data_IF_095243449041
#
_entry.id   IF_095243449041
#
_cell.length_a   1.000
_cell.length_b   1.000
_cell.length_c   1.000
_cell.angle_alpha   90.00
_cell.angle_beta   90.00
_cell.angle_gamma   90.00
#
_symmetry.space_group_name_H-M   'P 1'
#
loop_
_entity.id
_entity.type
_entity.pdbx_description
1 polymer ?
#
# COMPACT_ATOMS: atom_id res chain seq x y z
N UNK A 1 22.74 -1.99 -9.32
CA UNK A 1 23.50 -3.26 -9.31
C UNK A 1 22.33 -3.70 -7.85
N UNK A 2 21.16 -4.72 -7.80
CA UNK A 2 20.83 -4.83 -6.55
C UNK A 2 21.48 -6.16 -6.01
N UNK A 3 21.96 -5.68 -4.69
CA UNK A 3 22.41 -6.45 -3.53
C UNK A 3 21.31 -6.88 -2.52
N UNK A 4 21.75 -8.69 -2.86
CA UNK A 4 21.05 -9.56 -2.02
C UNK A 4 21.41 -9.89 -0.73
N UNK A 5 20.79 -9.68 0.44
CA UNK A 5 21.28 -10.61 1.73
C UNK A 5 20.15 -11.67 1.99
N UNK A 6 20.76 -13.02 1.84
CA UNK A 6 19.89 -14.11 2.31
C UNK A 6 21.05 -14.19 4.01
N UNK A 7 20.06 -14.28 5.18
CA UNK A 7 20.85 -14.83 6.50
C UNK A 7 21.43 -16.02 6.41
N UNK A 8 22.63 -16.42 7.11
CA UNK A 8 22.95 -17.25 7.32
C UNK A 8 22.82 -17.40 8.99
N UNK A 9 21.90 -18.22 9.73
CA UNK A 9 22.10 -18.51 11.28
C UNK A 9 23.64 -18.60 11.49
N UNK A 10 23.87 -18.12 12.49
CA UNK A 10 25.47 -19.33 13.64
C UNK A 10 24.42 -20.13 14.36
N UNK A 11 24.46 -21.45 13.94
CA UNK A 11 24.20 -22.46 14.75
C UNK A 11 25.00 -22.60 15.95
N UNK A 12 24.38 -22.92 17.07
CA UNK A 12 24.81 -24.16 17.80
C UNK A 12 25.52 -25.25 17.96
N UNK A 13 26.68 -25.69 18.05
CA UNK A 13 27.21 -26.93 18.13
C UNK A 13 26.42 -28.44 18.65
N UNK A 14 27.09 -29.47 18.14
CA UNK A 14 26.48 -30.56 18.43
C UNK A 14 26.08 -30.96 19.68
N UNK A 15 24.82 -31.42 19.96
CA UNK A 15 24.53 -32.44 20.97
C UNK A 15 23.91 -33.87 20.67
N UNK A 16 24.07 -34.84 21.38
CA UNK A 16 24.23 -36.44 21.14
C UNK A 16 22.56 -37.12 21.22
N UNK A 17 22.63 -37.64 20.48
CA UNK A 17 21.44 -38.69 19.86
C UNK A 17 20.62 -39.48 21.21
N UNK A 18 19.15 -39.74 21.02
CA UNK A 18 18.95 -40.53 21.98
C UNK A 18 18.06 -41.44 20.51
N UNK A 19 18.12 -42.68 20.67
CA UNK A 19 17.52 -43.92 19.74
C UNK A 19 15.80 -43.65 20.32
N UNK A 20 14.78 -43.67 18.79
CA UNK A 20 13.83 -44.02 19.38
C UNK A 20 12.84 -45.34 18.65
N UNK A 21 12.54 -46.23 18.50
CA UNK A 21 12.35 -47.36 18.01
C UNK A 21 11.58 -47.47 16.96
N UNK A 22 11.84 -48.25 15.89
CA UNK A 22 10.92 -48.38 14.57
C UNK A 22 9.72 -49.75 14.77
N UNK A 23 8.45 -48.94 14.70
CA UNK A 23 7.43 -50.13 14.48
C UNK A 23 7.06 -50.21 12.84
N UNK A 24 7.19 -51.31 12.22
CA UNK A 24 6.39 -51.64 11.22
C UNK A 24 5.37 -51.35 10.95
N UNK A 25 4.24 -51.07 10.01
CA UNK A 25 3.10 -50.97 10.13
C UNK A 25 2.58 -50.99 8.63
N UNK A 26 3.03 -52.19 7.55
CA UNK A 26 2.09 -51.38 6.32
C UNK A 26 0.69 -51.93 6.29
N UNK A 27 -0.18 -51.10 5.98
CA UNK A 27 -1.40 -51.44 5.25
C UNK A 27 -1.36 -50.85 3.84
N UNK A 28 -1.69 -50.92 2.96
CA UNK A 28 -2.36 -50.26 1.57
C UNK A 28 -3.62 -49.70 1.17
N UNK A 29 -3.70 -48.43 0.86
CA UNK A 29 -4.93 -47.98 0.63
C UNK A 29 -4.82 -47.41 -0.66
N UNK A 30 -6.11 -47.81 -1.58
CA UNK A 30 -6.09 -47.35 -2.88
C UNK A 30 -7.02 -46.33 -3.20
N UNK A 31 -6.87 -46.00 -4.34
CA UNK A 31 -6.80 -44.53 -4.46
C UNK A 31 -8.17 -44.17 -4.59
N UNK A 32 -9.64 -43.82 -3.47
CA UNK A 32 -10.43 -43.27 -3.28
C UNK A 32 -10.94 -41.88 -3.32
N UNK A 33 -11.40 -41.09 -4.50
CA UNK A 33 -11.26 -39.55 -4.37
C UNK A 33 -12.33 -39.14 -3.14
N UNK A 34 -11.80 -38.77 -2.17
CA UNK A 34 -12.46 -38.04 -0.99
C UNK A 34 -13.33 -37.28 -1.24
N UNK A 35 -14.83 -37.75 -1.10
CA UNK A 35 -15.93 -36.32 -1.14
C UNK A 35 -15.04 -34.91 -0.13
N UNK A 36 -15.08 -33.74 -0.22
CA UNK A 36 -14.96 -32.58 0.39
C UNK A 36 -15.37 -32.47 1.95
N UNK A 37 -14.49 -32.54 2.86
CA UNK A 37 -14.78 -32.14 4.03
C UNK A 37 -16.37 -30.90 4.26
N UNK A 38 -17.12 -31.04 5.21
CA UNK A 38 -17.87 -29.73 5.06
C UNK A 38 -17.71 -28.65 4.98
N UNK A 39 -16.45 -28.42 5.54
CA UNK A 39 -15.82 -26.61 5.50
C UNK A 39 -15.22 -26.43 4.02
N UNK A 40 -14.70 -27.52 3.48
CA UNK A 40 -14.09 -27.44 2.40
C UNK A 40 -15.40 -27.50 1.23
N UNK A 41 -16.42 -27.83 1.33
CA UNK A 41 -17.73 -27.18 0.54
C UNK A 41 -18.04 -25.96 0.67
N UNK A 42 -18.68 -25.70 1.57
CA UNK A 42 -18.71 -24.25 2.18
C UNK A 42 -17.72 -23.04 1.65
N UNK A 43 -16.41 -23.59 1.60
CA UNK A 43 -15.34 -22.55 0.90
C UNK A 43 -15.39 -22.66 -0.43
N UNK A 44 -15.80 -23.54 -0.99
CA UNK A 44 -16.05 -23.45 -2.72
C UNK A 44 -16.92 -22.82 -3.25
N UNK A 45 -18.35 -22.81 -2.51
CA UNK A 45 -19.21 -22.13 -3.34
C UNK A 45 -19.53 -20.69 -2.69
N UNK A 46 -18.64 -20.49 -1.44
CA UNK A 46 -18.24 -19.02 -1.15
C UNK A 46 -17.30 -17.94 -2.72
N UNK A 47 -16.45 -18.80 -3.13
CA UNK A 47 -15.67 -18.83 -4.41
C UNK A 47 -16.27 -18.29 -5.37
N UNK A 48 -17.61 -19.40 -5.63
CA UNK A 48 -18.02 -19.67 -6.79
C UNK A 48 -19.11 -18.27 -6.92
N UNK A 49 -19.93 -17.82 -5.58
CA UNK A 49 -20.72 -17.11 -5.48
C UNK A 49 -20.05 -15.70 -5.89
N UNK A 50 -19.27 -15.25 -5.47
CA UNK A 50 -17.85 -14.15 -5.16
C UNK A 50 -17.42 -14.18 -6.82
N UNK A 51 -17.29 -15.52 -7.15
CA UNK A 51 -16.73 -15.70 -8.77
C UNK A 51 -18.27 -14.74 -9.77
N UNK A 52 -19.00 -15.51 -9.30
CA UNK A 52 -20.46 -15.15 -10.20
C UNK A 52 -20.92 -13.65 -9.76
N UNK A 53 -20.52 -13.04 -9.07
CA UNK A 53 -21.04 -11.58 -8.52
C UNK A 53 -19.81 -10.84 -9.32
N UNK A 54 -18.52 -11.01 -9.55
CA UNK A 54 -18.08 -10.36 -9.86
C UNK A 54 -17.49 -10.56 -11.47
N UNK A 55 -17.85 -11.45 -12.36
CA UNK A 55 -17.42 -11.74 -13.53
C UNK A 55 -19.59 -10.91 -14.07
N UNK A 56 -20.33 -11.04 -13.25
CA UNK A 56 -21.37 -10.45 -13.45
C UNK A 56 -21.37 -8.58 -13.91
N UNK A 57 -20.80 -8.30 -13.11
CA UNK A 57 -20.04 -6.96 -13.18
C UNK A 57 -19.20 -6.75 -14.26
N UNK A 58 -18.45 -7.87 -14.66
CA UNK A 58 -17.22 -7.73 -15.24
C UNK A 58 -18.02 -6.96 -16.92
N UNK A 59 -18.98 -8.59 -17.10
CA UNK A 59 -19.66 -8.63 -18.29
C UNK A 59 -20.61 -7.21 -18.95
N UNK A 60 -21.49 -7.24 -17.94
CA UNK A 60 -22.22 -5.55 -17.66
C UNK A 60 -21.23 -4.36 -18.01
N UNK A 61 -20.05 -4.74 -17.60
CA UNK A 61 -19.72 -2.96 -17.68
C UNK A 61 -18.39 -2.98 -19.00
N UNK A 62 -18.47 -4.44 -19.57
CA UNK A 62 -17.41 -4.63 -21.07
C UNK A 62 -18.52 -5.39 -21.50
N UNK A 63 -19.41 -5.26 -22.57
CA UNK A 63 -20.52 -5.84 -23.09
C UNK A 63 -19.91 -6.30 -24.72
N UNK A 64 -18.37 -5.90 -25.07
CA UNK A 64 -17.16 -6.86 -25.67
C UNK A 64 -16.77 -8.13 -25.18
N UNK A 65 -16.89 -8.16 -24.57
CA UNK A 65 -16.42 -9.85 -23.81
C UNK A 65 -17.01 -10.70 -24.22
N UNK A 66 -19.00 -10.27 -24.95
CA UNK A 66 -19.54 -11.76 -25.37
C UNK A 66 -20.52 -12.48 -24.30
N UNK A 67 -21.17 -13.50 -24.12
CA UNK A 67 -21.78 -13.94 -22.96
C UNK A 67 -20.77 -14.75 -21.88
N UNK A 68 -21.48 -14.32 -20.97
CA UNK A 68 -21.37 -15.01 -19.38
C UNK A 68 -20.76 -16.46 -19.46
N UNK A 69 -22.12 -17.19 -19.99
CA UNK A 69 -22.08 -18.38 -19.71
C UNK A 69 -21.05 -18.81 -19.51
N UNK A 70 -19.99 -19.31 -20.60
CA UNK A 70 -19.28 -20.06 -21.15
C UNK A 70 -18.12 -19.85 -19.76
N UNK A 71 -17.43 -18.50 -19.69
CA UNK A 71 -16.76 -18.57 -18.61
C UNK A 71 -17.05 -18.99 -17.41
N UNK A 72 -18.90 -18.76 -16.61
CA UNK A 72 -18.71 -19.48 -15.33
C UNK A 72 -18.71 -20.84 -15.76
N UNK A 73 -19.09 -21.62 -16.29
CA UNK A 73 -18.78 -22.97 -16.47
C UNK A 73 -17.35 -23.41 -16.67
N UNK A 74 -16.32 -22.53 -17.06
CA UNK A 74 -14.89 -22.44 -16.94
C UNK A 74 -13.97 -22.47 -15.17
N UNK A 75 -14.87 -21.33 -14.82
CA UNK A 75 -14.56 -21.14 -13.78
C UNK A 75 -15.20 -22.17 -12.38
N UNK A 76 -16.36 -22.92 -12.42
CA UNK A 76 -16.72 -23.79 -11.73
C UNK A 76 -16.00 -24.80 -12.02
N UNK A 77 -15.33 -25.07 -13.61
CA UNK A 77 -14.58 -26.42 -13.63
C UNK A 77 -13.31 -26.30 -12.81
N UNK A 78 -13.17 -25.46 -13.30
CA UNK A 78 -11.42 -24.75 -12.28
C UNK A 78 -11.18 -24.81 -10.98
N UNK A 79 -12.35 -24.33 -10.03
CA UNK A 79 -12.96 -24.39 -8.91
C UNK A 79 -13.11 -25.53 -8.12
N UNK A 80 -13.68 -26.47 -9.04
CA UNK A 80 -14.23 -27.81 -8.76
C UNK A 80 -12.35 -28.95 -8.97
N UNK A 81 -11.48 -29.11 -9.53
CA UNK A 81 -10.69 -29.24 -9.56
C UNK A 81 -9.09 -28.29 -8.96
N UNK A 82 -9.42 -27.04 -8.45
CA UNK A 82 -7.61 -26.81 -7.88
C UNK A 82 -7.94 -25.61 -6.27
N UNK A 83 -9.77 -25.64 -6.64
CA UNK A 83 -10.36 -24.87 -5.25
C UNK A 83 -10.42 -24.02 -5.47
N UNK A 84 -9.90 -22.83 -6.56
CA UNK A 84 -9.90 -21.49 -6.92
C UNK A 84 -9.88 -21.58 -8.39
N UNK A 85 -9.84 -20.10 -8.80
CA UNK A 85 -9.68 -20.04 -10.18
C UNK A 85 -8.97 -18.67 -10.80
N UNK A 86 -8.80 -18.67 -12.34
CA UNK A 86 -7.76 -17.58 -12.69
C UNK A 86 -7.99 -16.66 -13.57
N UNK A 87 -8.40 -15.18 -13.00
CA UNK A 87 -8.73 -14.24 -13.54
C UNK A 87 -8.00 -14.50 -15.20
N UNK A 88 -8.98 -13.57 -16.11
CA UNK A 88 -8.08 -13.51 -17.62
C UNK A 88 -7.23 -12.05 -16.99
N UNK A 89 -6.35 -11.88 -18.19
CA UNK A 89 -5.56 -10.48 -18.29
C UNK A 89 -6.73 -9.27 -17.77
N UNK A 90 -7.47 -9.42 -18.66
CA UNK A 90 -8.42 -8.56 -18.70
C UNK A 90 -9.60 -8.46 -17.56
N UNK A 91 -9.95 -9.71 -17.03
CA UNK A 91 -10.73 -9.47 -15.28
C UNK A 91 -9.93 -8.81 -14.36
N UNK A 92 -7.94 -9.90 -14.49
CA UNK A 92 -7.70 -8.71 -13.52
C UNK A 92 -7.53 -7.19 -13.95
N UNK A 93 -7.48 -7.08 -14.79
CA UNK A 93 -7.23 -5.56 -14.84
C UNK A 93 -8.57 -4.42 -14.33
N UNK A 94 -9.84 -5.07 -14.60
CA UNK A 94 -11.05 -4.36 -13.88
C UNK A 94 -11.33 -4.96 -12.83
N UNK A 95 -10.44 -6.26 -12.33
CA UNK A 95 -10.63 -5.93 -10.64
C UNK A 95 -9.91 -5.39 -9.80
N UNK A 96 -8.92 -4.93 -10.39
CA UNK A 96 -7.90 -4.06 -9.25
C UNK A 96 -8.58 -2.71 -9.67
N UNK A 97 -9.11 -1.95 -10.96
CA UNK A 97 -9.24 -0.64 -11.25
C UNK A 97 -11.09 -0.12 -10.51
N UNK A 98 -11.86 -1.33 -10.77
CA UNK A 98 -13.21 -1.13 -9.67
C UNK A 98 -12.85 -1.37 -7.92
N UNK A 99 -11.43 -2.08 -7.51
CA UNK A 99 -10.90 -1.86 -6.63
C UNK A 99 -10.88 -0.37 -5.69
N UNK A 100 -10.17 -0.09 -6.94
CA UNK A 100 -9.73 1.97 -6.40
C UNK A 100 -10.88 2.30 -6.47
N UNK A 101 -11.57 1.95 -7.63
CA UNK A 101 -12.90 2.76 -7.69
C UNK A 101 -14.04 2.78 -6.34
N UNK A 102 -13.82 1.65 -5.58
CA UNK A 102 -14.66 1.13 -4.62
C UNK A 102 -13.42 1.61 -3.00
N UNK A 103 -12.70 2.43 -3.54
CA UNK A 103 -11.70 2.86 -1.99
C UNK A 103 -12.21 3.61 -1.11
N UNK A 104 -12.60 3.71 -0.47
CA UNK A 104 -13.62 4.33 0.24
C UNK A 104 -12.70 5.43 1.27
N UNK A 105 -12.05 4.97 1.81
CA UNK A 105 -10.67 6.36 1.78
C UNK A 105 -9.69 6.87 1.01
N UNK A 106 -10.08 6.88 -0.64
CA UNK A 106 -9.47 7.39 -1.57
C UNK A 106 -10.08 8.94 -2.02
N UNK A 107 -9.51 10.36 -1.71
CA UNK A 107 -9.77 11.31 -2.84
C UNK A 107 -9.78 11.03 -4.20
N UNK A 108 -8.72 10.48 -4.57
CA UNK A 108 -8.20 10.38 -5.93
C UNK A 108 -8.92 9.18 -6.88
N UNK A 109 -10.20 8.97 -6.66
CA UNK A 109 -11.29 7.97 -7.70
C UNK A 109 -11.33 8.36 -8.84
N UNK A 110 -11.61 9.64 -9.38
CA UNK A 110 -11.36 10.10 -10.86
C UNK A 110 -10.82 9.72 -11.69
N UNK A 111 -9.57 8.99 -11.28
CA UNK A 111 -8.64 8.20 -12.19
C UNK A 111 -8.42 7.02 -12.75
N UNK A 112 -9.40 6.38 -11.56
CA UNK A 112 -9.79 4.69 -11.50
C UNK A 112 -9.50 4.14 -12.35
N UNK A 113 -9.84 4.48 -13.75
CA UNK A 113 -10.10 3.97 -14.84
C UNK A 113 -8.59 4.14 -16.06
N UNK A 114 -7.42 5.09 -15.35
CA UNK A 114 -6.35 5.23 -15.99
C UNK A 114 -4.90 4.26 -15.09
N UNK A 115 -5.24 3.44 -14.07
CA UNK A 115 -4.90 2.50 -13.48
C UNK A 115 -3.91 1.63 -14.42
N UNK A 116 -3.05 1.86 -14.54
CA UNK A 116 -1.45 0.71 -15.13
C UNK A 116 -1.91 -0.09 -14.16
N UNK A 117 -2.11 -1.70 -15.00
CA UNK A 117 -1.75 -3.05 -14.38
C UNK A 117 -0.56 -3.51 -14.43
N UNK A 118 0.19 -3.99 -13.95
CA UNK A 118 1.40 -5.04 -14.37
C UNK A 118 1.01 -6.04 -13.71
N UNK A 119 0.57 -7.09 -14.76
CA UNK A 119 0.38 -8.35 -14.40
C UNK A 119 1.69 -9.26 -14.11
N UNK A 120 1.69 -9.99 -13.34
CA UNK A 120 3.32 -10.18 -12.40
C UNK A 120 3.00 -12.10 -11.70
N UNK A 121 1.40 -11.86 -11.90
CA UNK A 121 0.69 -13.44 -11.22
C UNK A 121 1.61 -14.63 -11.55
N UNK A 122 2.53 -14.73 -11.84
CA UNK A 122 3.76 -15.85 -12.08
C UNK A 122 4.91 -15.56 -11.32
N UNK A 123 5.16 -14.27 -10.51
CA UNK A 123 6.02 -14.41 -9.92
C UNK A 123 5.71 -14.41 -8.50
N UNK A 124 6.87 -15.42 -7.49
CA UNK A 124 6.04 -15.84 -6.28
C UNK A 124 7.19 -15.75 -5.57
N UNK A 125 8.64 -16.03 -6.17
CA UNK A 125 10.00 -15.86 -5.34
C UNK A 125 10.25 -14.26 -4.46
N UNK A 126 10.62 -14.03 -3.61
CA UNK A 126 11.28 -13.19 -2.93
C UNK A 126 11.76 -11.79 -3.60
N UNK A 127 13.20 -12.92 -4.24
CA UNK A 127 13.85 -12.09 -5.39
C UNK A 127 12.85 -11.27 -6.70
N UNK A 128 12.06 -12.17 -7.50
CA UNK A 128 11.49 -12.10 -8.19
C UNK A 128 10.70 -11.01 -7.77
N UNK A 129 9.85 -10.59 -6.80
CA UNK A 129 8.75 -9.65 -6.40
C UNK A 129 10.03 -8.25 -6.03
N UNK A 130 11.08 -8.14 -5.38
CA UNK A 130 11.92 -7.37 -4.93
C UNK A 130 12.58 -6.39 -6.83
N UNK A 131 12.42 -7.56 -7.29
CA UNK A 131 13.13 -7.10 -8.67
C UNK A 131 11.92 -5.88 -9.26
N UNK A 132 10.48 -6.62 -9.32
CA UNK A 132 9.58 -6.40 -10.30
C UNK A 132 9.29 -5.02 -9.38
N UNK A 133 9.07 -4.81 -7.76
CA UNK A 133 8.90 -3.92 -7.21
C UNK A 133 9.86 -2.46 -7.47
N UNK A 134 10.92 -2.83 -7.85
CA UNK A 134 11.92 -1.54 -8.05
C UNK A 134 11.72 -1.00 -9.51
N UNK A 135 11.37 -2.18 -10.69
CA UNK A 135 10.77 -1.95 -12.05
C UNK A 135 9.40 -0.95 -11.44
N UNK A 136 8.81 -1.68 -10.49
CA UNK A 136 7.42 -0.22 -10.43
C UNK A 136 7.90 0.65 -10.32
N UNK A 137 8.81 1.20 -9.76
CA UNK A 137 9.12 2.35 -8.68
C UNK A 137 9.33 3.46 -10.11
N UNK A 138 10.34 2.30 -11.03
CA UNK A 138 10.88 3.21 -11.82
C UNK A 138 9.77 3.60 -12.82
N UNK A 139 9.32 2.57 -13.43
CA UNK A 139 8.02 2.63 -14.32
C UNK A 139 6.83 3.82 -13.86
N UNK A 140 6.65 4.05 -12.48
CA UNK A 140 5.56 4.72 -11.94
C UNK A 140 5.56 6.57 -12.31
N UNK A 141 7.19 7.04 -12.20
CA UNK A 141 7.22 7.91 -12.29
C UNK A 141 8.29 8.63 -13.53
N UNK A 142 7.61 8.15 -14.81
CA UNK A 142 9.11 8.36 -15.79
C UNK A 142 9.22 10.11 -15.83
N UNK A 143 10.52 10.79 -15.69
CA UNK A 143 10.84 12.12 -16.02
C UNK A 143 10.00 12.98 -15.53
N UNK A 144 9.65 12.29 -13.47
CA UNK A 144 8.73 12.96 -13.02
C UNK A 144 6.94 13.23 -12.52
N UNK A 145 6.89 12.42 -14.01
CA UNK A 145 5.34 12.20 -14.46
C UNK A 145 4.72 10.51 -13.87
N UNK A 146 4.29 10.97 -12.05
CA UNK A 146 3.67 9.75 -11.36
C UNK A 146 2.39 9.65 -12.35
N UNK A 147 2.27 8.19 -12.24
CA UNK A 147 1.23 7.59 -13.02
C UNK A 147 0.82 6.42 -12.26
N UNK A 148 -0.35 5.96 -12.08
CA UNK A 148 -1.27 5.45 -11.45
C UNK A 148 -1.18 3.87 -11.96
N UNK A 149 0.00 3.33 -11.03
CA UNK A 149 0.42 1.97 -10.94
C UNK A 149 -0.14 1.34 -10.44
N UNK A 150 -0.19 -0.56 -10.94
CA UNK A 150 -0.45 -1.66 -9.40
C UNK A 150 0.09 -2.33 -10.42
N UNK A 151 1.60 -3.17 -9.62
CA UNK A 151 1.87 -4.67 -9.70
C UNK A 151 1.35 -6.00 -9.15
N UNK A 152 0.30 -6.91 -10.07
CA UNK A 152 -0.30 -7.64 -8.98
C UNK A 152 0.46 -9.08 -9.01
N UNK A 153 1.10 -9.58 -8.26
CA UNK A 153 1.76 -10.45 -7.76
C UNK A 153 0.95 -12.01 -8.00
N UNK A 154 1.93 -13.37 -7.60
CA UNK A 154 1.05 -14.38 -6.90
C UNK A 154 -0.12 -14.35 -6.32
N UNK A 155 -0.99 -14.76 -6.55
CA UNK A 155 -2.04 -15.14 -5.75
C UNK A 155 -1.96 -15.95 -4.58
N UNK A 156 -3.11 -15.93 -3.46
CA UNK A 156 -3.35 -16.87 -2.31
C UNK A 156 -3.64 -18.11 -3.19
N UNK A 157 -3.16 -19.26 -2.86
CA UNK A 157 -3.68 -20.66 -3.54
C UNK A 157 -4.07 -21.90 -2.61
N UNK A 158 -5.05 -22.99 -2.42
CA UNK A 158 -5.45 -23.49 -1.02
C UNK A 158 -3.72 -24.24 -0.88
N UNK A 159 -3.37 -24.23 0.13
CA UNK A 159 -2.07 -25.32 0.75
C UNK A 159 -0.60 -24.44 0.47
N UNK A 160 -1.00 -23.03 -0.31
CA UNK A 160 0.34 -22.21 -1.27
C UNK A 160 0.31 -21.02 -1.18
N UNK A 161 0.59 -19.90 -0.26
CA UNK A 161 0.29 -18.39 -0.23
C UNK A 161 0.98 -17.76 -0.44
N UNK A 162 0.75 -17.04 -1.35
CA UNK A 162 1.50 -16.08 -2.33
C UNK A 162 2.38 -14.95 -1.50
N UNK A 163 3.56 -14.27 -2.40
CA UNK A 163 4.18 -13.69 -1.71
C UNK A 163 3.38 -12.50 -0.93
N UNK A 164 4.47 -11.43 0.27
CA UNK A 164 4.35 -10.80 1.01
C UNK A 164 5.08 -9.67 1.30
N UNK A 165 4.95 -8.02 0.60
CA UNK A 165 5.97 -7.34 1.00
C UNK A 165 5.15 -6.92 2.40
N UNK A 166 6.29 -6.75 3.29
CA UNK A 166 6.36 -6.51 4.62
C UNK A 166 6.20 -4.58 5.09
N UNK A 167 6.93 -3.85 4.20
CA UNK A 167 6.84 -2.01 4.14
C UNK A 167 5.45 -1.92 3.94
N UNK A 168 4.67 -1.07 4.52
CA UNK A 168 3.72 -0.32 4.73
C UNK A 168 3.81 -0.29 2.90
N UNK A 169 4.69 1.26 2.60
CA UNK A 169 5.11 1.72 1.09
C UNK A 169 6.28 0.73 0.68
N UNK A 170 6.46 1.00 -0.39
CA UNK A 170 8.15 0.64 -1.21
C UNK A 170 9.01 1.74 -0.85
N UNK A 171 8.51 2.77 -0.70
CA UNK A 171 9.62 3.89 0.03
C UNK A 171 9.18 4.54 0.96
N UNK A 172 9.93 4.33 2.21
CA UNK A 172 9.71 4.99 3.65
C UNK A 172 10.79 5.66 4.00
N UNK A 173 10.88 6.39 4.97
CA UNK A 173 12.30 6.71 5.83
C UNK A 173 12.17 5.99 7.16
N UNK A 174 13.57 5.52 7.39
CA UNK A 174 13.93 4.85 8.58
C UNK A 174 13.58 6.21 10.01
N UNK A 175 13.51 5.21 10.63
CA UNK A 175 13.57 6.46 12.33
C UNK A 175 14.37 5.32 13.06
N UNK A 176 15.48 6.08 13.78
CA UNK A 176 16.23 5.48 14.34
C UNK A 176 16.01 5.69 15.65
N UNK A 177 15.80 5.19 17.00
CA UNK A 177 15.65 5.62 18.15
C UNK A 177 17.18 6.12 18.68
N UNK A 178 17.05 7.21 19.30
CA UNK A 178 18.48 7.88 20.29
C UNK A 178 17.94 7.52 21.74
N UNK A 179 19.73 7.27 22.33
CA UNK A 179 19.75 7.23 23.86
C UNK A 179 18.83 7.73 24.66
N UNK A 180 18.67 9.23 23.98
CA UNK A 180 17.51 10.45 24.78
C UNK A 180 16.12 10.37 24.68
N UNK A 181 15.77 9.21 23.72
CA UNK A 181 14.56 9.11 23.96
C UNK A 181 13.86 9.58 22.87
N UNK A 182 14.47 10.34 21.95
CA UNK A 182 14.02 11.33 21.00
C UNK A 182 14.31 10.51 19.69
N UNK A 183 13.75 10.32 18.10
CA UNK A 183 13.69 9.87 17.05
C UNK A 183 14.19 9.95 16.28
N UNK A 184 15.54 9.81 15.19
CA UNK A 184 15.80 10.15 14.56
C UNK A 184 15.53 9.79 13.00
N UNK A 185 15.01 10.89 12.41
CA UNK A 185 14.15 10.18 10.95
C UNK A 185 12.76 10.19 11.27
N UNK A 186 11.68 8.96 10.64
CA UNK A 186 10.00 9.21 10.64
C UNK A 186 10.37 8.07 12.08
N UNK A 187 9.04 8.99 12.63
CA UNK A 187 8.63 7.91 14.25
C UNK A 187 8.13 7.08 14.06
N UNK A 188 6.67 6.93 12.62
CA UNK A 188 6.33 5.93 12.55
C UNK A 188 7.02 4.67 11.95
N UNK A 189 8.16 5.01 11.15
CA UNK A 189 8.69 4.01 11.13
C UNK A 189 9.91 3.34 12.47
N UNK A 190 9.77 3.98 13.45
CA UNK A 190 10.60 3.94 14.47
C UNK A 190 10.64 2.46 14.95
N UNK A 191 9.74 1.45 14.59
CA UNK A 191 9.97 0.08 15.66
C UNK A 191 9.89 -1.01 14.86
N UNK A 192 9.16 -0.54 12.89
CA UNK A 192 9.95 -1.25 12.17
C UNK A 192 11.65 -1.18 11.43
N UNK A 193 12.04 -0.10 12.38
CA UNK A 193 13.17 0.22 11.55
C UNK A 193 14.32 -1.11 12.31
N UNK A 194 13.64 -0.43 14.32
CA UNK A 194 13.94 -1.84 15.17
C UNK A 194 14.37 -2.47 14.87
N UNK A 195 13.10 -3.72 14.64
CA UNK A 195 12.81 -4.84 13.87
C UNK A 195 14.07 -5.20 12.65
N UNK A 196 14.13 -4.23 12.01
CA UNK A 196 15.39 -4.55 10.54
C UNK A 196 16.81 -4.50 11.46
N UNK A 197 17.32 -3.80 12.34
CA UNK A 197 18.25 -3.75 12.51
C UNK A 197 18.61 -4.88 13.47
N UNK A 198 17.76 -5.08 14.42
CA UNK A 198 18.11 -6.57 15.06
C UNK A 198 18.03 -7.80 13.99
N UNK A 199 17.13 -8.09 12.64
CA UNK A 199 17.46 -8.87 11.68
C UNK A 199 18.77 -8.53 10.88
N UNK A 200 19.48 -7.89 11.06
CA UNK A 200 20.72 -7.67 10.29
C UNK A 200 20.62 -6.33 9.63
N UNK A 201 19.78 -5.72 8.88
CA UNK A 201 20.06 -4.38 8.56
C UNK A 201 20.91 -3.61 8.84
N UNK A 202 22.03 -3.04 8.60
CA UNK A 202 23.40 -2.69 8.81
C UNK A 202 22.68 -0.95 9.67
N UNK A 203 21.28 -0.46 9.12
CA UNK A 203 21.04 1.17 8.47
C UNK A 203 21.42 1.61 7.43
N UNK A 204 20.94 2.93 7.39
CA UNK A 204 21.66 4.03 6.56
C UNK A 204 22.64 4.50 6.82
N UNK A 205 23.00 5.87 6.28
CA UNK A 205 23.90 6.51 6.26
C UNK A 205 23.85 7.46 8.04
N UNK A 206 22.48 7.22 8.76
CA UNK A 206 22.20 7.77 9.37
C UNK A 206 21.46 9.64 9.71
N UNK A 207 20.69 9.77 8.61
CA UNK A 207 20.23 10.68 8.34
C UNK A 207 18.44 10.87 8.64
N UNK A 208 17.87 11.71 8.75
CA UNK A 208 16.71 11.49 8.85
C UNK A 208 15.43 11.22 7.52
N UNK A 209 16.47 10.86 6.69
CA UNK A 209 15.79 10.35 5.82
C UNK A 209 16.08 9.60 5.28
N UNK A 210 16.96 8.64 5.39
CA UNK A 210 17.54 7.04 5.06
C UNK A 210 16.34 6.08 4.61
N UNK A 211 16.36 5.94 3.18
CA UNK A 211 15.26 4.91 3.15
C UNK A 211 15.78 3.27 3.24
N UNK A 212 14.21 2.86 3.87
CA UNK A 212 14.20 1.66 4.61
C UNK A 212 14.43 0.56 3.63
N UNK A 213 14.79 -0.62 3.65
CA UNK A 213 15.02 -1.90 2.45
C UNK A 213 13.80 -2.44 2.27
N UNK A 214 13.43 -3.10 1.22
CA UNK A 214 12.24 -3.50 1.12
C UNK A 214 12.41 -5.05 1.46
N UNK A 215 11.44 -5.49 2.27
CA UNK A 215 11.23 -6.44 2.93
C UNK A 215 10.35 -7.58 2.19
N UNK A 216 10.75 -8.47 2.22
CA UNK A 216 9.73 -9.47 1.08
C UNK A 216 9.90 -10.75 1.44
N UNK A 217 8.73 -11.44 1.76
CA UNK A 217 8.63 -12.87 2.19
C UNK A 217 7.35 -13.94 1.01
N UNK A 218 8.56 -15.11 0.60
CA UNK A 218 8.22 -15.85 -0.54
C UNK A 218 6.95 -16.56 0.30
N UNK A 219 6.45 -17.64 -0.16
CA UNK A 219 5.35 -18.61 0.10
C UNK A 219 6.29 -19.55 1.17
N UNK A 220 6.07 -19.43 2.21
CA UNK A 220 6.76 -20.22 3.57
C UNK A 220 8.71 -20.12 3.54
N UNK A 221 8.77 -18.80 2.87
CA UNK A 221 10.77 -18.71 2.91
C UNK A 221 11.01 -17.34 4.26
N UNK A 222 12.45 -17.52 4.32
CA UNK A 222 12.88 -16.37 5.29
C UNK A 222 12.80 -14.93 4.26
N UNK A 223 11.97 -14.24 5.03
CA UNK A 223 12.22 -12.69 4.54
C UNK A 223 13.60 -12.08 3.91
N UNK A 224 13.35 -11.76 2.21
CA UNK A 224 14.64 -11.40 2.03
C UNK A 224 14.67 -10.02 2.31
N UNK A 225 15.87 -9.05 2.39
CA UNK A 225 15.67 -7.48 2.76
C UNK A 225 16.91 -7.28 1.65
N UNK A 226 16.43 -6.31 0.68
CA UNK A 226 16.90 -5.64 -0.29
C UNK A 226 17.05 -3.67 -0.24
N UNK A 227 17.98 -3.50 -0.56
CA UNK A 227 17.96 -1.98 -0.51
C UNK A 227 17.54 -1.42 -2.30
N UNK A 228 16.56 -0.61 -1.95
CA UNK A 228 16.05 -0.14 -3.05
C UNK A 228 17.02 0.81 -3.75
N UNK A 229 17.61 0.24 -5.05
CA UNK A 229 18.58 1.16 -5.87
C UNK A 229 18.35 2.53 -5.97
N UNK A 230 19.07 3.41 -5.67
CA UNK A 230 18.88 4.92 -5.29
C UNK A 230 18.34 5.61 -6.83
N UNK A 231 18.69 5.11 -8.03
CA UNK A 231 17.55 5.27 -9.08
C UNK A 231 16.12 5.40 -9.21
N UNK A 232 15.90 4.22 -8.23
CA UNK A 232 14.32 3.73 -8.29
C UNK A 232 13.65 4.78 -7.36
N UNK A 233 14.34 5.71 -6.65
CA UNK A 233 14.02 6.88 -5.21
C UNK A 233 13.91 8.04 -6.04
N UNK A 234 13.00 8.61 -6.79
CA UNK A 234 12.88 10.04 -6.46
C UNK A 234 12.64 10.78 -5.72
N UNK A 235 13.14 11.82 -4.75
CA UNK A 235 13.04 12.52 -4.04
C UNK A 235 13.14 14.13 -4.64
N UNK A 236 12.27 14.62 -4.01
CA UNK A 236 11.95 16.49 -3.97
C UNK A 236 12.42 16.95 -2.49
N UNK A 237 13.95 17.72 -2.89
CA UNK A 237 14.26 18.97 -1.45
C UNK A 237 12.88 20.25 -1.63
N UNK A 238 12.73 19.89 -0.37
CA UNK A 238 11.77 20.95 -0.13
C UNK A 238 12.28 22.45 0.33
N UNK A 239 11.50 23.18 -0.31
CA UNK A 239 12.41 24.62 -0.29
C UNK A 239 10.78 25.71 -0.11
N UNK A 240 10.86 27.12 0.02
CA UNK A 240 9.94 27.94 0.15
C UNK A 240 9.90 29.06 -1.01
N UNK A 241 8.95 29.38 -1.81
CA UNK A 241 9.07 30.21 -2.46
C UNK A 241 9.98 31.81 -2.00
N UNK A 242 9.26 31.90 -0.59
CA UNK A 242 9.68 33.30 -0.26
C UNK A 242 10.30 33.37 0.76
N UNK A 243 10.62 32.24 1.58
CA UNK A 243 12.04 32.01 2.53
C UNK A 243 13.00 30.63 2.46
N UNK A 244 13.73 31.71 1.88
CA UNK A 244 15.33 30.85 1.16
C UNK A 244 16.08 30.21 2.38
N UNK A 245 15.40 30.50 3.79
CA UNK A 245 15.90 29.69 4.80
C UNK A 245 15.42 27.83 5.25
N UNK A 246 14.27 27.79 4.50
CA UNK A 246 13.46 26.54 4.23
C UNK A 246 14.53 25.23 3.69
N UNK A 247 15.02 25.75 2.46
CA UNK A 247 15.84 24.89 1.78
C UNK A 247 16.83 24.34 2.89
N UNK A 248 18.07 25.23 3.49
CA UNK A 248 18.78 25.45 4.51
C UNK A 248 18.46 24.15 5.93
N UNK A 249 16.96 23.52 5.95
CA UNK A 249 16.49 22.56 6.62
C UNK A 249 16.85 21.34 6.46
N UNK A 250 17.13 20.75 4.74
CA UNK A 250 17.79 19.91 4.31
C UNK A 250 16.38 18.81 4.16
N UNK A 251 14.74 19.13 4.22
CA UNK A 251 13.81 18.69 4.26
C UNK A 251 13.67 17.88 2.75
N UNK A 252 13.17 16.85 2.67
CA UNK A 252 12.65 16.07 1.26
C UNK A 252 12.06 14.97 1.60
N UNK A 253 11.27 15.10 0.66
CA UNK A 253 10.75 13.91 0.50
C UNK A 253 10.41 13.04 -1.02
N UNK A 254 10.40 11.69 -0.77
CA UNK A 254 9.87 10.53 -2.24
C UNK A 254 8.65 11.16 -3.07
N UNK A 255 8.80 11.10 -4.29
CA UNK A 255 7.99 11.44 -5.46
C UNK A 255 6.84 10.64 -5.12
N UNK A 256 6.72 9.23 -5.32
CA UNK A 256 6.05 7.79 -6.05
C UNK A 256 5.61 7.47 -3.87
N UNK A 257 4.23 7.62 -3.65
CA UNK A 257 3.93 7.02 -2.52
C UNK A 257 2.99 5.98 -2.71
N UNK A 258 3.74 4.34 -2.71
CA UNK A 258 3.21 2.88 -3.51
C UNK A 258 3.12 2.03 -2.20
N UNK A 259 1.67 1.86 -1.74
CA UNK A 259 1.29 1.47 -0.77
C UNK A 259 1.41 -0.30 -0.93
N UNK A 260 1.79 -1.26 -0.35
CA UNK A 260 2.32 -2.12 -1.05
C UNK A 260 2.03 -3.39 0.34
N UNK A 261 1.44 -3.00 1.65
CA UNK A 261 1.02 -4.11 2.61
C UNK A 261 -0.55 -4.20 2.43
N UNK A 262 -1.07 -3.68 1.38
CA UNK A 262 -2.37 -4.57 1.59
C UNK A 262 -2.48 -5.59 0.31
N UNK A 263 -3.72 -6.24 0.84
CA UNK A 263 -4.05 -7.39 -0.58
C UNK A 263 -4.83 -6.75 -1.49
N UNK A 264 -5.06 -7.08 -2.77
CA UNK A 264 -6.30 -7.19 -3.68
C UNK A 264 -7.33 -8.24 -3.57
N UNK A 265 -8.33 -8.17 -3.14
CA UNK A 265 -9.19 -8.83 -3.11
C UNK A 265 -10.58 -8.72 -4.09
N UNK A 266 -10.74 -9.99 -5.63
CA UNK A 266 -11.10 -9.66 -6.44
C UNK A 266 -12.14 -11.23 -6.91
N UNK A 267 -13.35 -11.14 -6.52
CA UNK A 267 -14.56 -12.06 -6.74
C UNK A 267 -13.65 -13.84 -6.67
N UNK A 268 -13.28 -13.76 -4.89
CA UNK A 268 -13.46 -14.76 -4.46
C UNK A 268 -11.58 -15.23 -4.31
N UNK A 269 -10.51 -14.31 -5.15
CA UNK A 269 -9.29 -14.66 -5.21
C UNK A 269 -8.36 -13.19 -4.79
N UNK A 270 -7.67 -13.94 -3.99
CA UNK A 270 -7.19 -13.11 -2.44
C UNK A 270 -5.35 -12.85 -3.32
N UNK A 271 -4.81 -11.63 -3.77
CA UNK A 271 -3.54 -11.30 -4.22
C UNK A 271 -3.01 -10.24 -2.98
N UNK A 272 -2.00 -11.06 -2.50
CA UNK A 272 -1.78 -10.55 -0.97
C UNK A 272 -0.40 -9.42 -1.13
N UNK A 273 -0.33 -9.66 -2.35
CA UNK A 273 1.07 -8.69 -2.75
C UNK A 273 0.67 -7.94 -4.03
N UNK A 274 0.05 -6.83 -3.90
CA UNK A 274 -0.34 -6.15 -4.94
C UNK A 274 0.09 -4.34 -4.80
N UNK A 275 1.38 -3.74 -4.92
CA UNK A 275 1.99 -2.21 -4.87
C UNK A 275 1.64 -1.53 -5.71
N UNK A 276 0.45 -0.49 -5.17
CA UNK A 276 -0.30 0.53 -5.96
C UNK A 276 0.25 1.45 -5.35
N UNK A 277 0.24 2.70 -6.43
CA UNK A 277 0.61 4.20 -6.28
C UNK A 277 -0.55 5.03 -7.36
N UNK A 278 -0.98 6.08 -6.58
CA UNK A 278 -1.52 7.15 -7.30
C UNK A 278 -0.34 8.39 -7.41
N UNK A 279 -0.87 9.39 -7.55
CA UNK A 279 0.39 10.44 -6.73
C UNK A 279 0.13 11.53 -5.66
N UNK A 280 1.01 12.41 -4.71
CA UNK A 280 0.53 12.85 -3.69
C UNK A 280 -0.59 13.92 -4.06
N UNK A 281 -1.33 13.98 -2.58
CA UNK A 281 -2.05 15.02 -2.41
C UNK A 281 -0.81 15.90 -1.31
N UNK A 282 -0.57 17.36 -1.61
CA UNK A 282 0.25 18.08 -1.03
C UNK A 282 0.32 18.14 0.51
N UNK A 283 -1.09 17.99 1.08
CA UNK A 283 -1.26 17.92 2.29
C UNK A 283 -0.84 16.15 3.13
N UNK A 284 -0.94 15.03 2.25
CA UNK A 284 -0.21 13.81 2.86
C UNK A 284 1.11 14.47 3.33
N UNK A 285 1.93 15.04 2.76
CA UNK A 285 3.30 15.17 3.11
C UNK A 285 3.06 16.90 3.51
N UNK A 286 2.72 17.69 3.25
CA UNK A 286 2.90 18.56 4.71
C UNK A 286 1.88 18.73 5.69
N UNK A 287 1.03 18.38 5.71
CA UNK A 287 0.14 18.53 7.04
C UNK A 287 0.50 17.43 7.16
N UNK A 288 0.62 16.09 7.28
CA UNK A 288 0.94 14.83 7.72
C UNK A 288 2.22 14.53 8.11
N UNK A 289 3.01 13.70 7.39
CA UNK A 289 4.18 13.52 7.50
C UNK A 289 5.30 14.66 8.05
N UNK A 290 5.03 15.83 7.13
CA UNK A 290 6.12 17.00 7.68
C UNK A 290 5.50 17.68 9.14
N UNK A 291 4.17 17.89 9.15
CA UNK A 291 3.66 18.58 10.58
C UNK A 291 2.83 17.54 11.89
N UNK A 292 2.53 16.72 11.44
CA UNK A 292 2.27 15.65 12.99
C UNK A 292 3.39 15.58 13.94
N UNK A 293 2.79 16.01 15.30
CA UNK A 293 3.85 15.92 16.34
C UNK A 293 4.37 14.04 16.45
N UNK A 294 3.07 13.39 15.70
CA UNK A 294 4.23 12.04 16.09
C UNK A 294 5.10 11.56 14.67
N UNK A 295 5.42 12.48 13.85
CA UNK A 295 5.74 12.56 12.66
C UNK A 295 7.28 12.90 12.96
N UNK A 296 7.58 14.20 11.40
CA UNK A 296 8.86 14.59 11.58
C UNK A 296 8.41 16.26 12.54
N UNK A 297 7.48 16.32 13.09
CA UNK A 297 7.16 17.73 13.77
C UNK A 297 7.76 18.95 13.42
N UNK A 298 7.79 19.33 12.26
CA UNK A 298 8.08 20.80 11.69
C UNK A 298 7.77 21.96 12.36
N UNK A 299 6.91 22.08 12.80
CA UNK A 299 5.59 23.25 13.41
C UNK A 299 6.66 24.17 13.74
N UNK A 300 7.20 23.89 15.49
CA UNK A 300 7.59 24.32 16.07
C UNK A 300 9.00 25.20 15.09
N UNK A 301 9.39 24.57 14.52
CA UNK A 301 10.90 24.49 14.28
C UNK A 301 10.44 25.89 12.98
N UNK A 302 9.49 25.48 12.01
CA UNK A 302 9.00 26.82 11.33
C UNK A 302 8.41 27.75 11.67
N UNK A 303 7.44 27.76 13.07
CA UNK A 303 7.10 28.60 13.50
C UNK A 303 8.28 29.73 14.45
N UNK A 304 9.13 28.92 14.63
CA UNK A 304 10.44 30.17 15.10
C UNK A 304 11.57 30.57 14.32
N UNK A 305 11.25 29.97 12.95
CA UNK A 305 12.17 30.64 11.95
C UNK A 305 11.21 31.55 11.24
N UNK A 306 9.86 32.12 11.25
CA UNK A 306 9.09 32.72 10.74
C UNK A 306 9.20 34.35 12.10
N UNK A 307 9.48 33.77 13.24
CA UNK A 307 9.52 34.54 14.32
C UNK A 307 7.60 34.88 14.53
N UNK A 308 6.96 33.81 14.57
CA UNK A 308 5.66 33.60 15.19
C UNK A 308 5.72 33.50 16.88
N UNK A 309 4.81 34.12 17.35
CA UNK A 309 4.23 33.91 18.48
C UNK A 309 3.74 32.05 19.15
N UNK A 310 4.61 32.22 19.87
CA UNK A 310 4.43 30.77 19.98
C UNK A 310 3.83 30.64 21.67
N UNK A 311 3.78 31.54 22.46
CA UNK A 311 3.40 31.48 23.46
C UNK A 311 2.00 31.06 23.94
N UNK A 312 0.99 31.46 23.42
CA UNK A 312 -0.18 30.95 23.53
C UNK A 312 -0.83 30.26 22.07
N UNK A 313 -1.80 29.24 21.92
CA UNK A 313 -2.52 28.95 20.85
C UNK A 313 -3.75 30.26 19.81
N UNK A 314 -3.68 31.18 20.93
CA UNK A 314 -4.34 32.29 20.15
C UNK A 314 -3.99 32.82 19.11
N UNK A 315 -2.61 32.58 19.37
CA UNK A 315 -2.14 32.96 17.81
C UNK A 315 -2.16 32.81 16.78
N UNK A 316 -2.41 31.55 16.53
CA UNK A 316 -2.96 30.31 15.42
C UNK A 316 -1.57 30.13 15.04
N UNK A 317 -0.11 30.25 15.60
CA UNK A 317 0.97 30.00 14.93
C UNK A 317 1.06 28.42 14.64
N UNK A 318 0.43 27.50 14.45
CA UNK A 318 0.34 26.25 14.18
C UNK A 318 -0.09 26.20 12.83
N UNK A 319 -1.50 27.12 12.90
CA UNK A 319 -2.31 27.30 11.37
C UNK A 319 -1.04 27.77 10.46
N UNK A 320 -0.58 29.15 11.08
CA UNK A 320 0.31 30.15 9.97
C UNK A 320 1.42 28.85 9.51
N UNK A 321 2.18 28.08 10.55
CA UNK A 321 3.33 27.69 9.76
C UNK A 321 2.99 25.98 8.65
N UNK A 322 1.20 25.67 9.13
CA UNK A 322 1.01 24.16 8.89
C UNK A 322 1.14 25.15 7.09
N UNK A 323 0.18 26.16 6.75
CA UNK A 323 -0.28 26.77 6.01
C UNK A 323 1.24 26.77 5.05
N UNK A 324 2.58 27.58 5.47
CA UNK A 324 3.48 27.57 5.06
C UNK A 324 4.49 26.19 4.43
N UNK A 325 4.16 25.48 5.40
CA UNK A 325 4.76 23.86 4.73
C UNK A 325 4.19 23.20 3.62
N UNK A 326 2.56 23.52 3.51
CA UNK A 326 2.12 22.77 2.69
C UNK A 326 2.47 23.69 0.84
N UNK A 327 2.57 25.17 1.54
CA UNK A 327 3.02 26.05 0.07
C UNK A 327 4.35 25.44 -0.13
N UNK A 328 5.34 25.45 0.32
CA UNK A 328 6.57 24.80 0.44
C UNK A 328 6.44 23.18 0.02
N UNK A 329 5.99 22.31 -0.14
CA UNK A 329 5.88 21.04 -0.72
C UNK A 329 5.14 21.45 -1.84
N UNK A 330 3.88 22.07 -2.22
CA UNK A 330 3.07 22.34 -3.90
C UNK A 330 4.54 22.70 -4.69
N UNK A 331 5.55 24.05 -4.33
CA UNK A 331 6.31 24.77 -4.59
C UNK A 331 7.60 23.80 -5.46
N UNK A 332 7.87 23.31 -4.61
CA UNK A 332 8.76 22.09 -4.63
C UNK A 332 8.36 21.25 -6.05
N UNK A 333 7.69 20.68 -5.56
CA UNK A 333 6.97 19.05 -6.76
C UNK A 333 7.07 20.10 -7.51
N UNK A 334 6.21 21.59 -7.78
CA UNK A 334 5.97 21.81 -9.40
C UNK A 334 7.79 22.31 -9.95
N UNK A 335 8.42 22.85 -8.88
CA UNK A 335 9.85 23.60 -9.57
C UNK A 335 10.78 22.50 -10.05
N UNK A 336 10.32 20.99 -9.47
CA UNK A 336 10.67 19.96 -9.78
C UNK A 336 10.69 19.01 -11.17
N UNK A 337 9.45 19.60 -11.74
CA UNK A 337 8.80 19.23 -12.56
C UNK A 337 7.64 17.90 -11.87
N UNK A 338 7.88 17.29 -11.08
CA UNK A 338 7.32 15.98 -10.27
C UNK A 338 5.24 15.98 -10.28
N UNK A 339 4.94 15.69 -10.80
CA UNK A 339 3.22 15.32 -10.09
C UNK A 339 3.05 15.46 -8.60
N UNK A 340 2.22 16.44 -8.54
CA UNK A 340 1.22 16.27 -7.09
C UNK A 340 0.12 17.25 -7.45
N UNK A 341 -0.62 17.23 -6.43
CA UNK A 341 -2.46 17.67 -6.57
C UNK A 341 -2.51 18.54 -5.34
N UNK A 342 -3.11 19.82 -5.17
CA UNK A 342 -3.41 20.58 -4.05
C UNK A 342 -4.72 20.08 -3.52
N UNK A 343 -5.04 19.95 -2.43
CA UNK A 343 -6.11 19.39 -1.36
C UNK A 343 -7.91 20.16 -2.12
N UNK A 344 -7.87 21.25 -2.60
CA UNK A 344 -9.30 22.14 -3.18
C UNK A 344 -9.26 21.63 -4.80
N UNK A 345 -8.24 21.48 -5.18
CA UNK A 345 -8.91 20.70 -6.68
C UNK A 345 -9.15 19.42 -6.61
N UNK A 346 -8.37 18.48 -6.05
CA UNK A 346 -8.45 16.94 -5.72
C UNK A 346 -10.25 16.98 -5.11
N UNK A 347 -10.47 17.56 -3.86
CA UNK A 347 -11.56 17.81 -3.61
C UNK A 347 -12.85 17.85 -4.52
N UNK A 348 -12.10 19.02 -5.31
CA UNK A 348 -14.02 19.33 -6.50
C UNK A 348 -13.82 18.31 -7.58
N UNK A 349 -12.43 17.51 -7.88
CA UNK A 349 -12.48 16.28 -8.73
C UNK A 349 -13.00 15.06 -8.77
N UNK A 350 -13.13 15.00 -6.51
CA UNK A 350 -13.63 13.88 -5.95
C UNK A 350 -15.16 14.10 -6.17
N UNK A 351 -15.65 15.45 -5.89
CA UNK A 351 -17.36 15.44 -6.52
C UNK A 351 -17.65 14.98 -7.42
N UNK A 352 -17.00 15.47 -8.86
CA UNK A 352 -16.72 15.07 -10.05
C UNK A 352 -17.31 13.57 -10.30
N UNK A 353 -16.13 12.49 -9.71
CA UNK A 353 -16.35 11.50 -9.36
C UNK A 353 -16.83 10.80 -8.92
N UNK A 354 -17.79 11.27 -7.72
CA UNK A 354 -19.01 10.99 -7.26
C UNK A 354 -20.39 11.20 -8.21
N UNK A 355 -20.69 12.25 -8.58
CA UNK A 355 -21.91 12.93 -9.50
C UNK A 355 -21.59 11.94 -10.32
N UNK A 356 -20.65 11.25 -11.37
CA UNK A 356 -20.49 10.39 -12.03
C UNK A 356 -20.84 8.75 -12.02
N UNK A 357 -20.85 8.62 -10.78
CA UNK A 357 -20.85 6.61 -9.75
C UNK A 357 -22.32 7.27 -10.09
N UNK A 358 -23.19 8.23 -9.20
CA UNK A 358 -24.80 8.32 -9.20
C UNK A 358 -25.29 8.32 -10.30
N UNK A 359 -24.98 9.15 -11.18
CA UNK A 359 -25.06 9.34 -12.66
C UNK A 359 -25.61 7.89 -13.52
N UNK A 360 -24.53 6.81 -12.80
CA UNK A 360 -24.27 5.73 -13.39
C UNK A 360 -25.26 4.67 -12.50
N UNK A 361 -25.59 5.12 -11.25
CA UNK A 361 -26.55 4.45 -10.53
C UNK A 361 -25.94 3.40 -9.82
N UNK A 362 -24.88 3.82 -9.25
CA UNK A 362 -23.82 3.17 -8.18
C UNK A 362 -23.63 3.69 -7.34
N UNK A 363 -23.73 3.21 -6.14
CA UNK A 363 -22.85 3.59 -4.75
C UNK A 363 -21.58 3.96 -4.86
N UNK A 364 -21.38 5.55 -4.35
CA UNK A 364 -19.95 5.81 -4.08
C UNK A 364 -19.11 5.80 -2.32
N UNK A 365 -18.93 4.84 -2.04
CA UNK A 365 -18.47 4.84 -0.90
C UNK A 365 -17.22 5.88 -0.38
N UNK A 366 -17.38 6.64 0.71
CA UNK A 366 -16.83 7.50 1.10
C UNK A 366 -16.95 7.14 2.55
N UNK A 367 -15.52 7.47 3.05
CA UNK A 367 -15.36 7.79 4.95
C UNK A 367 -14.61 9.16 5.11
N UNK A 368 -16.16 9.93 5.27
CA UNK A 368 -15.94 11.83 5.56
C UNK A 368 -14.81 11.75 6.02
N UNK A 369 -14.12 11.00 7.41
CA UNK A 369 -13.04 11.73 8.23
C UNK A 369 -11.49 11.12 7.34
N UNK A 370 -11.40 10.43 6.57
CA UNK A 370 -10.52 10.58 5.28
C UNK A 370 -10.75 11.32 3.94
N UNK A 371 -11.53 11.65 3.60
CA UNK A 371 -11.79 12.71 2.09
C UNK A 371 -11.40 13.78 2.43
N UNK A 372 -12.65 14.18 3.87
CA UNK A 372 -12.03 15.53 4.38
C UNK A 372 -10.07 15.70 4.06
N UNK A 373 -9.99 16.94 3.63
CA UNK A 373 -8.77 17.67 4.08
C UNK A 373 -8.06 17.63 5.50
N UNK A 374 -7.31 17.57 5.80
CA UNK A 374 -6.65 17.58 7.29
C UNK A 374 -6.14 18.97 7.03
N UNK A 375 -6.26 20.04 6.30
CA UNK A 375 -6.03 21.38 6.24
C UNK A 375 -7.06 21.61 5.63
N UNK A 376 -7.84 23.05 6.08
CA UNK A 376 -8.36 23.84 5.45
C UNK A 376 -10.21 22.82 5.33
N UNK A 377 -10.24 22.16 5.78
CA UNK A 377 -11.09 21.33 5.71
C UNK A 377 -12.73 21.62 5.41
N UNK A 378 -13.46 23.03 5.89
CA UNK A 378 -14.72 23.53 5.66
C UNK A 378 -14.46 24.65 4.56
N UNK A 379 -13.46 24.91 4.06
CA UNK A 379 -13.04 25.62 2.39
C UNK A 379 -13.02 24.50 1.70
N UNK A 380 -13.36 23.56 1.77
CA UNK A 380 -13.11 22.46 0.70
C UNK A 380 -15.06 21.78 0.35
N UNK A 381 -14.98 21.68 -0.71
CA UNK A 381 -16.61 21.63 -1.01
C UNK A 381 -16.80 20.25 -0.57
N UNK A 382 -16.15 18.46 -0.18
CA UNK A 382 -15.65 17.66 0.28
C UNK A 382 -16.68 17.72 1.87
N UNK A 383 -16.44 18.51 2.67
CA UNK A 383 -16.74 18.59 3.93
C UNK A 383 -18.05 18.82 4.18
N UNK A 384 -18.27 19.20 3.36
CA UNK A 384 -20.55 20.06 3.31
C UNK A 384 -21.12 18.63 2.91
N UNK A 385 -21.35 17.66 2.94
CA UNK A 385 -21.83 16.43 2.33
C UNK A 385 -21.63 15.35 3.24
N UNK A 386 -22.74 14.41 3.36
CA UNK A 386 -22.77 13.22 4.14
C UNK A 386 -22.37 12.51 2.88
N UNK A 387 -21.82 11.00 3.24
CA UNK A 387 -21.21 10.18 2.80
C UNK A 387 -21.78 8.34 3.21
N UNK A 388 -22.15 7.52 2.51
CA UNK A 388 -22.04 6.57 2.82
C UNK A 388 -20.67 6.05 2.68
N UNK A 389 -20.45 5.15 4.32
CA UNK A 389 -19.34 4.21 4.30
C UNK A 389 -19.96 2.52 3.68
N UNK A 390 -19.83 2.09 2.65
CA UNK A 390 -19.92 1.10 2.56
C UNK A 390 -19.10 0.25 1.72
N UNK A 391 -18.77 -1.40 2.39
CA UNK A 391 -17.78 -2.06 2.19
C UNK A 391 -18.54 -2.99 0.57
N UNK A 392 -17.74 -2.61 -0.31
CA UNK A 392 -17.71 -2.92 -1.83
C UNK A 392 -16.95 -3.99 -2.25
N UNK A 393 -17.07 -4.95 -2.76
CA UNK A 393 -15.79 -5.75 -3.96
C UNK A 393 -16.14 -5.66 -5.22
N UNK A 394 -14.76 -5.66 -6.20
CA UNK A 394 -13.25 -5.66 -5.41
C UNK A 394 -12.44 -4.88 -4.62
N UNK A 395 -11.80 -4.86 -3.49
CA UNK A 395 -11.50 -3.99 -2.72
C UNK A 395 -10.09 -4.07 -2.54
N UNK A 396 -9.15 -2.79 -1.85
CA UNK A 396 -8.08 -3.52 -1.60
C UNK A 396 -8.53 -3.66 -0.01
N UNK A 397 -7.31 -4.37 0.83
CA UNK A 397 -7.91 -4.85 2.61
C UNK A 397 -6.59 -4.84 3.03
N UNK A 398 -6.36 -4.40 4.37
CA UNK A 398 -5.40 -4.97 5.45
C UNK A 398 -5.38 -6.46 5.96
N UNK A 399 -4.62 -7.23 5.62
CA UNK A 399 -4.91 -8.31 6.37
C UNK A 399 -3.80 -8.65 7.93
N UNK A 400 -4.70 -9.65 8.68
CA UNK A 400 -4.13 -10.06 9.95
C UNK A 400 -2.48 -10.69 9.85
N UNK A 401 -2.09 -11.30 8.81
CA UNK A 401 -1.29 -12.03 8.34
C UNK A 401 -0.25 -11.29 8.08
N UNK A 402 -0.68 -10.37 7.10
CA UNK A 402 0.70 -9.35 6.62
C UNK A 402 1.10 -8.41 7.28
N UNK A 403 1.52 -8.64 8.26
CA UNK A 403 1.94 -7.75 9.44
C UNK A 403 3.48 -9.03 9.62
N UNK A 404 4.49 -8.06 10.24
CA UNK A 404 5.75 -8.75 10.15
C UNK A 404 5.33 -9.42 11.61
N UNK A 405 6.00 -10.91 11.77
CA UNK A 405 5.77 -11.62 12.96
C UNK A 405 6.64 -10.71 14.17
N UNK A 406 5.43 -10.49 15.11
CA UNK A 406 5.84 -9.95 16.36
C UNK A 406 6.02 -8.21 16.59
N UNK A 407 5.45 -7.64 15.57
CA UNK A 407 4.32 -6.25 15.69
C UNK A 407 2.78 -6.44 16.05
N UNK A 408 2.43 -5.81 17.10
CA UNK A 408 1.79 -5.94 17.92
C UNK A 408 0.25 -5.30 17.07
N UNK A 409 -0.87 -6.12 16.69
CA UNK A 409 -1.88 -5.21 16.42
C UNK A 409 -2.27 -4.67 17.18
N UNK A 410 -1.89 -3.52 17.40
CA UNK A 410 -2.06 -1.64 17.50
C UNK A 410 -3.68 -1.41 16.99
N UNK A 411 -4.56 -1.09 17.78
CA UNK A 411 -5.62 -0.42 16.40
C UNK A 411 -5.53 0.30 15.80
N UNK A 412 -4.62 0.04 14.56
CA UNK A 412 -4.64 1.03 13.14
C UNK A 412 -4.67 -0.04 12.18
N UNK A 413 -5.91 -0.73 12.33
CA UNK A 413 -6.97 -1.04 11.47
C UNK A 413 -8.11 0.70 11.38
N UNK A 414 -8.02 1.25 11.90
CA UNK A 414 -8.74 3.33 12.33
C UNK A 414 -7.61 3.83 10.78
N UNK A 415 -5.91 3.32 11.27
CA UNK A 415 -5.41 5.14 10.70
C UNK A 415 -4.44 4.36 9.49
N UNK A 416 -4.63 3.33 8.82
CA UNK A 416 -3.67 3.42 7.67
C UNK A 416 -4.55 2.84 6.46
N UNK A 417 -4.13 3.98 5.60
CA UNK A 417 -3.75 4.86 4.59
C UNK A 417 -4.64 5.12 3.83
N UNK A 418 -4.10 6.80 3.94
CA UNK A 418 -5.19 7.91 2.42
C UNK A 418 -4.74 7.22 1.56
N UNK A 419 -5.43 7.16 0.66
CA UNK A 419 -5.31 5.85 -1.11
C UNK A 419 -4.88 7.65 -1.65
N UNK A 420 -3.66 7.82 -1.35
CA UNK A 420 -3.48 8.58 -3.13
C UNK A 420 -4.23 8.90 -4.11
N UNK A 421 -3.83 10.21 -4.12
CA UNK A 421 -4.57 10.68 -5.79
C UNK A 421 -4.27 10.34 -7.03
#
# INVERSE_FOLDING_TARGET
MLTWRRFRPVGPGPEQGVRKEERDGRDGREAGRACPEAGEEASLERVLGEAGEFLAMFYAENPGAGSIRPRLREVRAEVAETGTYTHTPEELAFGARVAWRNSSRCIGRLYWKSLRVRDRRKVATAEGVAVEAVEHLREAAPRGKVRPTITVFAPDRPGAPGPRIWNEQLIRYAGYRMPDGSVLGDPRSAEFTTMLLRRGWRGGPGTPFDVLPLVVSGAGGRPLQCAIPGDAVLEVGIAHPDYPWFARLGVRWHAVPAISNMALEIGGVRYPCAPFNGWYMGTEIGARNLADEDRYDLLPIVAEKMGLDTSTERSLWRDHALVEINVAVLHSFDAAGVTISDHHTESRRFLTHLEREERAGRVCPADWSWIVPPLSGSATPVFHRYYDDVALTPRFVHHPDALPPGQPQGDRAGETTAIIS
#
